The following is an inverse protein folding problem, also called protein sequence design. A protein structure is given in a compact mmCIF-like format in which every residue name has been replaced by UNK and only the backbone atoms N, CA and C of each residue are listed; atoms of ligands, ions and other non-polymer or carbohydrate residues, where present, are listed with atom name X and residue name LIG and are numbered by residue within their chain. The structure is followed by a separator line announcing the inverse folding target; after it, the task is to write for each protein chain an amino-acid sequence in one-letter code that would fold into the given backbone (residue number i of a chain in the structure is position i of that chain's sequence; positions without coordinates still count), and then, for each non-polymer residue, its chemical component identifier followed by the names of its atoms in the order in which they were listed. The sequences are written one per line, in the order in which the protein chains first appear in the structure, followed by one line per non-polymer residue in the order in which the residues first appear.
data_IF_711198801903
#
_entry.id   IF_711198801903
#
_cell.length_a   1.000
_cell.length_b   1.000
_cell.length_c   1.000
_cell.angle_alpha   90.00
_cell.angle_beta   90.00
_cell.angle_gamma   90.00
#
_symmetry.space_group_name_H-M   'P 1'
#
loop_
_entity.id
_entity.type
_entity.pdbx_description
1 polymer ?
#
# COMPACT_ATOMS: atom_id res chain seq x y z
N UNK A 1 -7.77 9.92 19.69
CA UNK A 1 -6.37 9.33 19.05
C UNK A 1 -6.36 9.66 17.59
N UNK A 2 -5.67 10.94 16.55
CA UNK A 2 -6.07 11.03 15.24
C UNK A 2 -5.15 10.09 14.70
N UNK A 3 -5.78 8.63 14.14
CA UNK A 3 -4.77 8.13 13.13
C UNK A 3 -4.24 8.63 11.93
N UNK A 4 -3.07 8.31 11.50
CA UNK A 4 -2.53 9.25 10.27
C UNK A 4 -2.69 7.38 9.20
N UNK A 5 -3.56 7.60 8.14
CA UNK A 5 -3.56 6.96 7.07
C UNK A 5 -2.87 6.94 5.42
N UNK A 6 -2.62 5.97 4.84
CA UNK A 6 -1.92 6.53 3.63
C UNK A 6 -2.74 5.63 2.89
N UNK A 7 -2.79 5.74 1.91
CA UNK A 7 -3.55 4.80 0.39
C UNK A 7 -2.28 5.07 -0.82
N UNK A 8 -2.06 3.25 -1.50
CA UNK A 8 -1.41 3.28 -2.28
C UNK A 8 -2.18 1.94 -3.29
N UNK A 9 -2.31 2.05 -4.54
CA UNK A 9 -2.35 1.18 -5.58
C UNK A 9 -1.42 0.99 -5.79
N UNK A 10 -1.13 -0.72 -6.29
CA UNK A 10 -0.40 -1.12 -6.90
C UNK A 10 -0.94 -1.61 -8.17
N UNK A 11 -0.75 -1.66 -9.16
CA UNK A 11 -0.43 -2.47 -10.71
C UNK A 11 0.23 -3.02 -10.98
N UNK A 12 0.35 -4.33 -10.50
CA UNK A 12 1.39 -4.97 -10.73
C UNK A 12 0.55 -6.37 -11.18
N UNK A 13 1.74 -7.49 -12.01
CA UNK A 13 1.50 -8.58 -12.33
C UNK A 13 2.66 -9.89 -11.34
N UNK A 14 1.62 -10.75 -10.94
CA UNK A 14 2.00 -11.54 -9.89
C UNK A 14 2.60 -12.78 -10.47
N UNK A 15 3.40 -13.86 -10.39
CA UNK A 15 3.68 -14.83 -10.90
C UNK A 15 2.69 -16.25 -10.09
N UNK A 16 2.29 -16.83 -10.24
CA UNK A 16 1.24 -17.95 -9.45
C UNK A 16 2.13 -18.66 -8.40
N UNK A 17 1.86 -19.41 -7.46
CA UNK A 17 2.97 -20.37 -6.74
C UNK A 17 3.98 -19.88 -6.19
N UNK A 18 4.01 -18.40 -6.45
CA UNK A 18 5.14 -17.80 -5.40
C UNK A 18 4.16 -16.96 -4.01
N UNK A 19 5.31 -16.47 -3.17
CA UNK A 19 5.00 -15.92 -1.88
C UNK A 19 5.19 -14.58 -2.15
N UNK A 20 4.19 -13.53 -1.49
CA UNK A 20 4.83 -12.19 -1.39
C UNK A 20 4.91 -11.80 -0.12
N UNK A 21 5.66 -10.33 0.19
CA UNK A 21 5.83 -9.78 1.63
C UNK A 21 5.36 -8.61 1.04
N UNK A 22 4.68 -7.74 1.69
CA UNK A 22 4.42 -6.39 1.51
C UNK A 22 5.34 -5.78 2.43
N UNK A 23 6.40 -4.79 2.10
CA UNK A 23 7.22 -4.12 2.60
C UNK A 23 6.66 -2.41 2.96
N UNK A 24 7.18 -2.13 3.69
CA UNK A 24 6.96 -0.57 4.46
C UNK A 24 7.65 0.59 5.08
N UNK A 25 8.63 1.40 4.86
CA UNK A 25 9.27 2.05 5.69
C UNK A 25 8.61 3.30 6.18
N UNK A 26 8.65 3.90 6.67
CA UNK A 26 8.07 5.06 7.50
C UNK A 26 9.27 6.04 7.75
N UNK A 27 9.61 7.53 7.46
CA UNK A 27 10.53 8.36 7.89
C UNK A 27 9.54 9.91 7.79
N UNK A 28 9.70 10.30 9.30
CA UNK A 28 8.29 11.63 9.48
C UNK A 28 7.27 11.28 9.60
N UNK A 29 6.90 11.73 8.60
CA UNK A 29 5.12 11.60 7.70
C UNK A 29 5.06 11.29 6.56
N UNK A 30 6.44 10.10 5.96
CA UNK A 30 6.32 10.03 4.96
C UNK A 30 5.97 8.79 5.08
N UNK A 31 5.56 7.70 4.02
CA UNK A 31 5.33 6.13 4.26
C UNK A 31 5.78 5.89 2.79
N UNK A 32 6.64 4.94 2.74
CA UNK A 32 7.15 3.95 1.27
C UNK A 32 6.83 2.59 1.38
N UNK A 33 5.94 1.97 0.22
CA UNK A 33 5.78 1.14 0.24
C UNK A 33 5.87 0.29 -0.61
N UNK A 34 6.14 -1.26 -0.61
CA UNK A 34 6.69 -2.03 -1.90
C UNK A 34 6.16 -3.72 -2.14
N UNK A 35 6.37 -4.43 -2.87
CA UNK A 35 6.16 -5.78 -2.78
C UNK A 35 7.24 -6.48 -3.14
N UNK A 36 7.55 -7.66 -2.38
CA UNK A 36 8.80 -8.58 -3.04
C UNK A 36 8.66 -10.03 -2.97
N UNK A 37 8.64 -10.56 -3.61
CA UNK A 37 9.09 -12.00 -3.48
C UNK A 37 9.64 -12.21 -2.29
N UNK A 38 9.00 -13.38 -1.46
CA UNK A 38 9.58 -14.12 -0.04
C UNK A 38 10.86 -14.71 -0.11
N UNK A 39 10.89 -15.20 -0.90
CA UNK A 39 12.06 -16.59 -1.01
C UNK A 39 13.27 -15.92 -1.84
N UNK A 40 13.39 -15.18 -2.88
CA UNK A 40 14.38 -14.39 -3.22
C UNK A 40 14.93 -13.29 -2.96
N UNK A 41 14.12 -12.70 -2.26
CA UNK A 41 13.94 -11.38 -1.73
C UNK A 41 13.50 -9.95 -3.27
N UNK A 42 13.46 -10.64 -4.16
CA UNK A 42 13.24 -10.07 -5.56
C UNK A 42 12.19 -8.56 -5.38
N UNK A 43 12.43 -7.28 -5.73
CA UNK A 43 11.35 -6.32 -5.53
C UNK A 43 10.35 -6.65 -7.14
N UNK A 44 9.71 -6.82 -6.53
CA UNK A 44 8.80 -7.19 -8.15
C UNK A 44 7.54 -5.83 -8.36
N UNK A 45 7.38 -4.79 -7.30
CA UNK A 45 7.07 -3.69 -7.48
C UNK A 45 7.20 -2.48 -7.82
N UNK A 46 7.08 -1.17 -8.38
CA UNK A 46 7.84 -0.16 -8.23
C UNK A 46 7.46 0.55 -6.55
N UNK A 47 8.61 1.04 -5.89
CA UNK A 47 8.54 1.80 -4.30
C UNK A 47 7.60 3.08 -4.80
N UNK A 48 6.03 2.58 -3.83
CA UNK A 48 5.33 3.92 -4.16
C UNK A 48 5.77 4.72 -2.53
N UNK A 49 6.21 6.29 -2.65
CA UNK A 49 5.93 7.01 -1.10
C UNK A 49 4.86 8.03 -1.39
N UNK A 50 4.33 8.16 -0.17
CA UNK A 50 3.07 9.08 0.00
C UNK A 50 3.31 9.48 1.34
N UNK A 51 2.15 10.21 1.53
CA UNK A 51 2.52 11.47 3.03
C UNK A 51 1.08 10.71 3.86
N UNK A 52 1.64 10.55 5.22
CA UNK A 52 0.45 9.78 5.96
C UNK A 52 -0.47 10.83 6.77
N UNK A 53 -1.53 11.22 5.96
CA UNK A 53 -2.59 12.08 6.09
C UNK A 53 -3.44 11.91 7.96
N UNK A 54 -4.22 12.83 8.17
CA UNK A 54 -5.10 12.54 9.25
C UNK A 54 -6.36 11.86 9.04
N UNK A 55 -6.59 10.59 8.99
CA UNK A 55 -7.68 9.56 8.71
C UNK A 55 -8.77 10.81 8.71
N UNK A 56 -9.67 10.30 7.29
CA UNK A 56 -10.68 11.29 6.83
C UNK A 56 -11.98 11.20 7.68
N UNK A 57 -12.66 12.50 8.41
CA UNK A 57 -13.87 11.95 8.47
C UNK A 57 -14.78 11.57 7.55
N UNK A 58 -15.85 10.43 8.04
CA UNK A 58 -16.64 10.10 7.26
C UNK A 58 -15.64 8.50 6.32
N UNK A 59 -14.82 7.85 7.29
CA UNK A 59 -14.00 6.74 6.82
C UNK A 59 -14.96 5.78 6.02
N UNK A 60 -16.42 4.86 6.29
CA UNK A 60 -16.89 4.26 5.64
C UNK A 60 -17.09 4.89 4.16
N UNK A 61 -17.89 5.81 3.80
CA UNK A 61 -18.11 6.14 2.29
C UNK A 61 -16.53 6.74 1.36
N UNK A 62 -15.29 6.69 2.11
CA UNK A 62 -14.06 6.66 1.84
C UNK A 62 -13.54 5.88 1.67
N UNK A 63 -13.24 4.77 2.08
CA UNK A 63 -13.03 3.29 1.83
C UNK A 63 -13.75 2.79 1.05
N UNK A 64 -15.09 3.05 0.59
CA UNK A 64 -15.59 1.89 -0.03
C UNK A 64 -15.52 2.63 -1.64
N UNK A 65 -15.07 3.75 -1.46
CA UNK A 65 -14.94 4.65 -2.73
C UNK A 65 -13.46 3.67 -3.66
N UNK A 66 -12.54 3.81 -2.66
CA UNK A 66 -11.17 2.82 -2.59
C UNK A 66 -11.09 1.66 -3.32
N UNK A 67 -12.07 0.85 -2.56
CA UNK A 67 -12.58 -0.27 -2.55
C UNK A 67 -13.36 -0.51 -4.04
N UNK A 68 -14.04 0.08 -4.46
CA UNK A 68 -14.64 0.22 -5.56
C UNK A 68 -12.95 0.96 -6.94
N UNK A 69 -12.87 1.44 -6.76
CA UNK A 69 -11.55 2.22 -7.43
C UNK A 69 -10.24 0.93 -7.81
N UNK A 70 -10.44 -0.22 -6.96
CA UNK A 70 -9.21 -0.81 -7.05
C UNK A 70 -9.21 -2.51 -7.01
N UNK A 71 -9.31 -3.17 -7.86
CA UNK A 71 -9.55 -4.92 -8.29
C UNK A 71 -7.99 -4.92 -8.38
N UNK A 72 -6.71 -5.75 -7.91
CA UNK A 72 -5.88 -6.45 -7.99
C UNK A 72 -6.24 -7.05 -9.12
#
# INVERSE_FOLDING_TARGET
MNNKEAFVFFKVKLDSGKSYMLNRKIVGDKISIWIQESESALKVSKVISTDLNIAAMGKKIFRQKRCKAGSI
#
